data_IF_637293808215
#
_entry.id   IF_637293808215
#
_cell.length_a   1.000
_cell.length_b   1.000
_cell.length_c   1.000
_cell.angle_alpha   90.00
_cell.angle_beta   90.00
_cell.angle_gamma   90.00
#
_symmetry.space_group_name_H-M   'P 1'
#
loop_
_entity.id
_entity.type
_entity.pdbx_description
1 polymer ?
#
# COMPACT_ATOMS: atom_id res chain seq x y z
N UNK A 1 15.04 16.65 -13.92
CA UNK A 1 13.80 15.46 -14.16
C UNK A 1 14.06 14.56 -15.56
N UNK A 2 14.87 15.78 -16.42
CA UNK A 2 14.99 14.84 -18.16
C UNK A 2 15.74 13.56 -18.06
N UNK A 3 16.89 13.75 -17.24
CA UNK A 3 17.99 12.81 -17.43
C UNK A 3 17.25 10.93 -16.38
N UNK A 4 16.58 11.12 -15.40
CA UNK A 4 15.76 10.13 -14.31
C UNK A 4 15.11 9.69 -15.19
N UNK A 5 13.91 10.15 -16.46
CA UNK A 5 13.18 9.88 -17.06
C UNK A 5 13.56 9.50 -17.86
N UNK A 6 14.96 9.76 -19.01
CA UNK A 6 15.51 8.63 -19.83
C UNK A 6 15.76 7.54 -19.10
N UNK A 7 16.56 7.12 -17.68
CA UNK A 7 16.67 5.87 -17.40
C UNK A 7 15.40 4.95 -16.91
N UNK A 8 14.59 5.69 -16.55
CA UNK A 8 13.11 5.04 -15.79
C UNK A 8 12.45 4.85 -17.79
N UNK A 9 12.16 5.31 -18.83
CA UNK A 9 11.85 4.93 -20.38
C UNK A 9 12.79 3.83 -20.81
N UNK A 10 13.97 3.30 -20.48
CA UNK A 10 14.82 2.41 -20.70
C UNK A 10 14.75 1.07 -19.80
N UNK A 11 14.51 1.52 -18.67
CA UNK A 11 14.28 0.24 -17.76
C UNK A 11 13.43 0.80 -16.50
N UNK A 12 12.08 1.03 -16.49
CA UNK A 12 11.04 1.06 -15.19
C UNK A 12 11.01 0.46 -14.05
N UNK A 13 12.47 -0.39 -13.99
CA UNK A 13 12.44 -0.99 -12.80
C UNK A 13 13.77 -0.79 -12.09
N UNK A 14 14.08 -0.21 -12.46
CA UNK A 14 15.66 0.57 -12.15
C UNK A 14 15.83 1.44 -10.50
N UNK A 15 15.78 0.30 -9.86
CA UNK A 15 15.52 0.60 -8.23
C UNK A 15 16.51 2.00 -8.47
N UNK A 16 17.68 2.51 -8.81
CA UNK A 16 19.02 3.35 -8.61
C UNK A 16 18.05 4.50 -9.05
N UNK A 17 17.31 4.26 -10.64
CA UNK A 17 16.68 5.41 -11.06
C UNK A 17 15.42 5.81 -10.03
N UNK A 18 14.80 5.41 -9.56
CA UNK A 18 13.47 5.49 -8.90
C UNK A 18 14.46 6.35 -7.43
N UNK A 19 15.40 5.84 -6.51
CA UNK A 19 15.86 6.52 -5.69
C UNK A 19 16.31 7.99 -6.34
N UNK A 20 17.03 8.04 -7.46
CA UNK A 20 17.88 9.23 -7.98
C UNK A 20 16.48 10.02 -8.39
N UNK A 21 15.29 9.92 -8.84
CA UNK A 21 14.05 10.45 -8.73
C UNK A 21 13.95 11.24 -7.64
N UNK A 22 13.41 10.49 -6.56
CA UNK A 22 13.03 10.78 -5.41
C UNK A 22 14.17 11.81 -5.15
N UNK A 23 15.04 12.11 -5.29
CA UNK A 23 16.06 12.88 -4.78
C UNK A 23 16.14 14.37 -5.14
N UNK A 24 15.98 13.98 -6.24
CA UNK A 24 16.14 15.00 -7.44
C UNK A 24 14.66 16.00 -7.22
N UNK A 25 13.48 15.33 -6.99
CA UNK A 25 12.23 15.88 -6.29
C UNK A 25 12.59 16.31 -5.10
N UNK A 26 13.13 16.25 -4.03
CA UNK A 26 13.07 16.33 -2.48
C UNK A 26 13.76 17.80 -3.28
N UNK A 27 15.27 17.72 -3.74
CA UNK A 27 16.10 19.17 -3.76
C UNK A 27 15.19 20.29 -4.79
N UNK A 28 14.17 19.86 -5.49
CA UNK A 28 13.88 20.77 -6.06
C UNK A 28 12.67 21.73 -5.39
N UNK A 29 11.82 20.62 -4.51
CA UNK A 29 10.75 21.02 -3.23
C UNK A 29 11.80 21.64 -2.48
N UNK A 30 12.76 21.28 -2.55
CA UNK A 30 13.96 22.30 -1.23
C UNK A 30 14.20 24.04 -1.92
N UNK A 31 14.70 23.60 -3.00
CA UNK A 31 15.28 25.27 -3.54
C UNK A 31 13.55 26.00 -3.91
N UNK A 32 12.67 25.38 -4.23
CA UNK A 32 11.37 26.21 -4.46
C UNK A 32 10.99 26.96 -2.59
N UNK A 33 11.11 26.25 -1.57
CA UNK A 33 10.61 26.99 -0.30
C UNK A 33 12.03 27.79 -0.25
N UNK A 34 13.27 27.90 -0.45
CA UNK A 34 14.17 28.85 -0.22
C UNK A 34 14.05 29.87 -1.30
N UNK A 35 13.69 30.09 -2.34
CA UNK A 35 13.04 30.73 -3.35
C UNK A 35 12.33 31.73 -2.77
N UNK A 36 11.41 31.09 -2.62
CA UNK A 36 9.86 31.63 -1.57
C UNK A 36 10.19 32.59 -0.37
N UNK A 37 11.01 31.60 0.10
CA UNK A 37 11.21 32.54 1.72
C UNK A 37 12.21 33.86 1.55
N UNK A 38 13.33 34.08 0.24
CA UNK A 38 14.12 35.35 -0.33
C UNK A 38 12.94 36.06 -0.85
N UNK A 39 12.09 35.70 -1.20
CA UNK A 39 11.12 36.25 -2.22
C UNK A 39 9.89 37.51 -1.35
N UNK A 40 9.90 36.63 -0.66
CA UNK A 40 9.13 37.00 0.72
C UNK A 40 9.27 38.38 1.66
N UNK A 41 10.96 38.08 1.65
CA UNK A 41 11.74 38.85 2.63
C UNK A 41 11.86 40.19 1.82
N UNK A 42 12.33 40.19 0.83
CA UNK A 42 12.42 41.51 -0.24
C UNK A 42 11.33 41.80 -0.38
N UNK A 43 10.22 41.49 -0.69
CA UNK A 43 8.66 42.14 -0.19
C UNK A 43 8.48 43.14 1.13
N UNK A 44 8.68 42.19 2.41
CA UNK A 44 8.39 42.59 3.61
C UNK A 44 9.15 43.72 3.74
N UNK A 45 10.74 44.18 3.25
CA UNK A 45 11.73 45.08 3.30
C UNK A 45 11.46 46.31 2.21
N UNK A 46 10.63 45.97 1.40
CA UNK A 46 9.89 47.17 0.15
C UNK A 46 8.68 47.72 0.38
N UNK A 47 7.85 47.13 0.99
CA UNK A 47 6.55 47.51 0.94
C UNK A 47 6.01 47.85 2.38
N UNK A 48 5.58 49.22 2.90
CA UNK A 48 4.97 49.17 4.28
C UNK A 48 3.72 48.38 4.72
N UNK A 49 3.57 47.56 5.47
CA UNK A 49 2.39 46.73 5.65
C UNK A 49 1.09 47.26 5.41
N UNK A 50 0.63 46.86 4.40
CA UNK A 50 -0.71 46.07 3.92
C UNK A 50 -0.71 44.43 3.95
N UNK A 51 -0.93 43.84 4.98
CA UNK A 51 -1.30 42.27 4.73
C UNK A 51 -2.05 41.72 3.75
N UNK A 52 -1.73 40.65 3.13
CA UNK A 52 -2.47 39.38 2.64
C UNK A 52 -2.17 38.31 2.81
N UNK A 53 -2.47 37.92 4.07
CA UNK A 53 -1.96 35.80 4.28
C UNK A 53 -2.99 35.88 2.62
N UNK A 54 -1.86 35.89 1.70
CA UNK A 54 -2.39 34.63 0.65
C UNK A 54 -1.04 33.33 1.16
N UNK A 55 -1.44 32.47 1.75
CA UNK A 55 -0.67 31.07 1.64
C UNK A 55 -0.49 30.72 0.33
N UNK A 56 0.66 31.44 -0.06
CA UNK A 56 1.33 30.97 -1.31
C UNK A 56 1.57 29.85 -1.38
N UNK A 57 0.39 28.20 -1.92
CA UNK A 57 1.17 27.00 -1.50
C UNK A 57 2.07 26.16 -1.85
N UNK A 58 2.86 25.74 -0.56
CA UNK A 58 4.05 25.35 -1.16
C UNK A 58 3.95 23.97 -2.49
N UNK A 59 4.76 24.63 -3.60
CA UNK A 59 4.34 23.72 -4.57
C UNK A 59 5.12 22.00 -4.38
N UNK A 60 4.55 21.97 -3.50
CA UNK A 60 4.57 19.97 -3.30
C UNK A 60 4.38 19.23 -4.52
N UNK A 61 5.56 18.67 -5.08
CA UNK A 61 5.47 17.25 -5.88
C UNK A 61 4.83 15.83 -5.78
N UNK A 62 4.30 16.26 -4.75
CA UNK A 62 4.37 14.80 -4.11
C UNK A 62 2.89 14.35 -4.89
N UNK A 63 2.09 14.94 -5.37
CA UNK A 63 0.89 14.40 -6.42
C UNK A 63 1.14 14.00 -7.66
N UNK A 64 2.32 15.06 -8.13
CA UNK A 64 2.96 14.34 -9.44
C UNK A 64 3.57 13.14 -9.43
N UNK A 65 4.11 12.78 -8.29
CA UNK A 65 5.15 11.97 -8.05
C UNK A 65 3.92 10.17 -7.88
N UNK A 66 2.89 10.78 -7.23
CA UNK A 66 2.20 9.75 -6.82
C UNK A 66 1.48 9.84 -7.78
N UNK A 67 0.60 10.02 -8.94
CA UNK A 67 0.69 10.19 -10.20
C UNK A 67 1.66 9.37 -11.16
N UNK A 68 2.47 9.97 -11.22
CA UNK A 68 3.67 9.04 -12.20
C UNK A 68 4.10 7.62 -11.17
N UNK A 69 3.65 6.81 -9.85
CA UNK A 69 3.59 5.75 -9.96
C UNK A 69 2.69 5.21 -10.73
N UNK A 70 0.87 5.93 -10.43
CA UNK A 70 -0.10 5.12 -11.80
C UNK A 70 0.22 4.77 -13.05
N UNK A 71 0.93 5.92 -13.33
CA UNK A 71 1.20 6.15 -14.95
C UNK A 71 2.96 4.64 -15.19
N UNK A 72 3.47 4.51 -14.25
CA UNK A 72 4.66 3.43 -14.30
C UNK A 72 4.03 1.70 -13.86
N UNK A 73 3.48 1.67 -12.88
CA UNK A 73 2.41 0.34 -13.11
C UNK A 73 1.70 -0.15 -13.97
N UNK A 74 1.09 1.40 -14.32
CA UNK A 74 -0.07 1.13 -15.69
C UNK A 74 0.49 0.59 -16.86
N UNK A 75 1.67 0.61 -17.56
CA UNK A 75 2.48 0.05 -18.46
C UNK A 75 2.97 -1.00 -18.07
N UNK A 76 3.18 -1.78 -17.03
CA UNK A 76 3.62 -2.57 -16.00
C UNK A 76 3.21 -2.90 -15.04
N UNK A 77 2.55 -3.90 -14.86
CA UNK A 77 1.93 -4.21 -13.25
C UNK A 77 2.95 -5.20 -12.62
N UNK A 78 4.24 -5.58 -13.16
CA UNK A 78 5.16 -6.62 -12.66
C UNK A 78 6.37 -5.34 -12.09
N UNK A 79 6.11 -3.90 -12.10
CA UNK A 79 6.76 -2.81 -11.68
C UNK A 79 7.10 -2.92 -9.86
N UNK A 80 7.66 -3.34 -9.51
CA UNK A 80 7.84 -3.41 -8.03
C UNK A 80 7.61 -2.11 -7.44
N UNK A 81 9.04 -1.68 -8.34
CA UNK A 81 9.57 0.03 -7.80
C UNK A 81 8.58 0.77 -7.63
N UNK A 82 7.74 0.63 -9.02
CA UNK A 82 6.37 1.70 -8.73
C UNK A 82 5.78 1.81 -7.50
N UNK A 83 4.79 0.46 -7.36
CA UNK A 83 4.44 -0.49 -6.20
C UNK A 83 5.18 0.22 -4.83
N UNK A 84 6.04 -0.03 -5.08
CA UNK A 84 7.14 0.23 -3.86
C UNK A 84 7.16 1.90 -2.95
N UNK A 85 7.33 2.54 -4.66
CA UNK A 85 7.24 4.61 -4.25
C UNK A 85 5.71 4.93 -4.28
N UNK A 86 4.91 4.24 -4.63
CA UNK A 86 3.54 4.56 -4.26
C UNK A 86 3.00 4.27 -2.63
N UNK A 87 3.59 2.96 -2.25
CA UNK A 87 3.55 2.91 -0.93
C UNK A 87 4.33 4.19 0.18
N UNK A 88 5.57 4.35 -0.31
CA UNK A 88 6.31 5.64 0.54
C UNK A 88 5.46 7.11 0.59
N UNK A 89 4.60 7.24 -0.81
CA UNK A 89 3.86 8.65 -1.12
C UNK A 89 2.68 8.46 -0.34
N UNK A 90 2.40 7.34 -0.01
CA UNK A 90 0.62 7.59 0.41
C UNK A 90 0.52 8.73 1.53
N UNK A 91 1.46 8.29 2.45
CA UNK A 91 1.40 8.92 3.87
C UNK A 91 1.23 10.37 3.65
N UNK A 92 2.81 10.63 3.30
CA UNK A 92 2.59 12.43 2.32
C UNK A 92 1.59 13.10 2.09
N UNK A 93 0.89 12.10 0.78
CA UNK A 93 0.06 12.25 0.19
C UNK A 93 -1.32 12.71 0.77
N UNK A 94 -1.81 12.02 1.90
CA UNK A 94 -2.80 11.41 2.90
C UNK A 94 -2.30 13.23 3.67
N UNK A 95 -1.48 13.29 4.00
CA UNK A 95 -1.25 14.29 5.01
C UNK A 95 -1.32 16.06 4.50
N UNK A 96 -0.91 15.63 3.55
CA UNK A 96 -0.35 17.29 2.86
C UNK A 96 -2.30 17.73 2.26
N UNK A 97 -2.87 16.83 2.03
CA UNK A 97 -4.11 16.71 1.45
C UNK A 97 -5.12 17.21 3.16
N UNK A 98 -4.45 16.85 4.24
CA UNK A 98 -5.40 17.01 5.22
C UNK A 98 -6.51 16.01 5.43
N UNK A 99 -6.16 14.88 5.03
CA UNK A 99 -7.27 14.33 4.74
C UNK A 99 -7.75 13.69 5.97
N UNK A 100 -9.37 13.95 5.85
CA UNK A 100 -9.91 13.25 7.35
C UNK A 100 -10.07 11.85 7.18
N UNK A 101 -10.89 10.96 8.49
CA UNK A 101 -10.63 9.58 8.55
C UNK A 101 -11.51 9.17 7.73
N UNK A 102 -12.66 9.41 6.76
CA UNK A 102 -13.65 9.18 5.89
C UNK A 102 -12.49 8.89 4.94
N UNK A 103 -11.90 9.98 4.20
CA UNK A 103 -11.26 10.57 3.22
C UNK A 103 -10.42 9.59 3.11
N UNK A 104 -9.57 8.97 4.11
CA UNK A 104 -8.28 7.90 4.13
C UNK A 104 -9.04 7.07 3.98
N UNK A 105 -10.28 6.50 4.40
CA UNK A 105 -10.98 4.79 4.32
C UNK A 105 -11.16 5.02 2.75
N UNK A 106 -11.96 5.66 1.89
CA UNK A 106 -12.29 6.10 1.03
C UNK A 106 -10.70 5.84 -0.02
N UNK A 107 -10.13 7.02 0.51
CA UNK A 107 -8.71 6.45 -0.97
C UNK A 107 -8.23 4.56 -0.19
N UNK A 108 -8.41 4.25 0.80
CA UNK A 108 -7.64 2.86 1.02
C UNK A 108 -9.03 1.85 -0.07
N UNK A 109 -10.37 2.18 -0.10
CA UNK A 109 -10.95 0.82 -0.42
C UNK A 109 -10.84 1.34 -2.06
N UNK A 110 -10.34 2.61 -2.73
CA UNK A 110 -9.81 2.70 -3.65
C UNK A 110 -8.39 2.09 -4.18
N UNK A 111 -7.89 1.96 -3.15
CA UNK A 111 -6.12 1.08 -3.49
C UNK A 111 -6.39 -0.30 -3.56
N UNK A 112 -7.51 -0.87 -2.52
CA UNK A 112 -8.00 -2.32 -2.09
C UNK A 112 -8.52 -2.82 -3.69
N UNK A 113 -9.69 -1.74 -4.12
CA UNK A 113 -10.21 -2.33 -5.90
C UNK A 113 -8.61 -2.19 -6.54
N UNK A 114 -8.13 -1.80 -6.37
CA UNK A 114 -6.78 -1.44 -8.08
C UNK A 114 -6.10 -2.81 -7.86
N UNK A 115 -5.58 -3.28 -5.87
CA UNK A 115 -5.07 -4.58 -5.89
C UNK A 115 -6.06 -5.80 -6.45
N UNK A 116 -7.96 -5.99 -6.31
CA UNK A 116 -8.20 -6.68 -6.75
C UNK A 116 -8.10 -7.14 -8.29
N UNK A 117 -8.34 -6.10 -8.81
CA UNK A 117 -8.16 -5.63 -10.59
C UNK A 117 -6.43 -6.12 -10.84
N UNK A 118 -5.73 -5.92 -10.10
CA UNK A 118 -4.33 -6.11 -10.74
C UNK A 118 -4.07 -7.82 -9.85
N UNK A 119 -4.08 -8.19 -9.28
CA UNK A 119 -4.04 -9.58 -8.56
C UNK A 119 -5.37 -10.23 -9.42
N UNK A 120 -6.46 -10.11 -9.96
CA UNK A 120 -7.42 -10.81 -10.80
C UNK A 120 -6.44 -10.84 -12.64
N UNK A 121 -5.95 -9.71 -12.48
CA UNK A 121 -5.09 -9.65 -13.75
C UNK A 121 -3.87 -10.89 -14.02
N UNK A 122 -3.11 -10.75 -13.07
CA UNK A 122 -1.54 -12.07 -12.78
C UNK A 122 -1.97 -11.95 -11.26
N UNK A 123 -2.51 -13.06 -11.18
CA UNK A 123 -2.22 -13.78 -9.54
C UNK A 123 -0.78 -14.20 -9.33
N UNK A 124 0.25 -14.50 -9.87
CA UNK A 124 1.30 -14.92 -10.30
C UNK A 124 2.33 -13.87 -10.20
N UNK A 125 1.88 -12.88 -10.39
CA UNK A 125 2.95 -11.48 -10.28
C UNK A 125 3.18 -11.64 -8.69
N UNK A 126 4.54 -11.92 -8.23
CA UNK A 126 5.13 -11.01 -6.70
C UNK A 126 5.01 -9.46 -6.44
N UNK A 127 5.10 -8.64 -7.41
CA UNK A 127 5.03 -7.21 -7.44
C UNK A 127 3.65 -7.04 -6.70
N UNK A 128 2.70 -7.66 -7.39
CA UNK A 128 1.11 -6.88 -7.25
C UNK A 128 0.96 -7.81 -5.70
N UNK A 129 1.19 -8.86 -5.48
CA UNK A 129 1.05 -9.63 -4.32
C UNK A 129 1.71 -8.83 -2.94
N UNK A 130 2.52 -7.96 -3.13
CA UNK A 130 3.54 -7.72 -2.18
C UNK A 130 3.22 -6.28 -1.41
N UNK A 131 2.80 -5.60 -2.72
CA UNK A 131 1.74 -4.28 -2.69
C UNK A 131 0.42 -4.60 -2.05
N UNK A 132 -0.24 -5.63 -2.08
CA UNK A 132 -1.70 -5.81 -1.84
C UNK A 132 -1.23 -6.56 0.06
N UNK A 133 -0.24 -6.78 0.36
CA UNK A 133 0.19 -7.56 1.40
C UNK A 133 1.04 -6.45 2.60
N UNK A 134 1.45 -5.56 2.12
CA UNK A 134 1.85 -3.93 2.72
C UNK A 134 0.46 -3.57 3.03
N UNK A 135 -0.62 -2.89 2.20
CA UNK A 135 -1.68 -2.50 2.17
C UNK A 135 -2.65 -3.10 3.29
N UNK A 136 -3.15 -4.54 3.11
CA UNK A 136 -3.54 -5.38 4.08
C UNK A 136 -2.85 -5.03 5.41
N UNK A 137 -1.90 -5.16 5.36
CA UNK A 137 -0.57 -5.46 7.18
C UNK A 137 -0.80 -3.62 7.50
N UNK A 138 -0.79 -2.52 6.61
CA UNK A 138 -0.90 -1.45 7.47
C UNK A 138 -2.19 -0.75 8.08
N UNK A 139 -3.37 -1.09 7.15
CA UNK A 139 -4.71 -1.11 7.60
C UNK A 139 -5.41 -2.26 8.51
N UNK A 140 -5.01 -3.62 8.05
CA UNK A 140 -5.91 -4.14 9.26
C UNK A 140 -4.56 -4.91 10.44
N UNK A 141 -3.41 -4.54 10.32
CA UNK A 141 -2.48 -5.25 11.77
C UNK A 141 -3.02 -4.87 13.14
N UNK A 142 -2.82 -5.74 13.77
CA UNK A 142 -3.19 -5.30 15.67
C UNK A 142 -2.20 -4.61 16.01
N UNK A 143 -1.02 -5.11 15.53
CA UNK A 143 0.20 -4.56 16.07
C UNK A 143 0.79 -3.51 15.28
N UNK A 144 0.59 -2.18 15.48
CA UNK A 144 0.76 -0.63 15.25
C UNK A 144 2.27 -0.79 15.80
N UNK A 145 2.81 -0.09 15.55
CA UNK A 145 4.29 0.50 15.88
C UNK A 145 4.09 1.64 16.74
N UNK A 146 4.44 1.66 18.11
CA UNK A 146 4.41 2.40 19.30
C UNK A 146 4.73 3.77 18.54
N UNK A 147 5.27 3.99 17.64
CA UNK A 147 6.12 5.49 17.15
C UNK A 147 5.59 6.18 16.24
N UNK A 148 4.57 5.83 15.39
CA UNK A 148 3.89 6.50 14.52
C UNK A 148 2.56 6.62 14.37
N UNK A 149 2.16 7.95 14.45
CA UNK A 149 0.41 7.32 14.08
C UNK A 149 0.33 6.56 12.99
N UNK A 150 -1.08 5.62 12.55
CA UNK A 150 -1.15 4.77 11.36
C UNK A 150 -1.23 5.51 10.01
N UNK A 151 -1.74 5.28 9.19
CA UNK A 151 -1.59 5.99 7.68
C UNK A 151 -3.32 5.75 7.83
N UNK A 152 -4.12 4.14 7.78
CA UNK A 152 -4.72 4.13 8.27
C UNK A 152 -5.77 4.24 9.28
N UNK A 153 -6.40 4.48 10.09
CA UNK A 153 -6.81 4.74 10.83
C UNK A 153 -8.57 3.34 10.88
N UNK A 154 -8.54 1.89 11.53
CA UNK A 154 -9.69 1.28 11.25
C UNK A 154 -10.26 0.80 12.50
N UNK A 155 -11.66 0.44 12.88
CA UNK A 155 -12.42 0.05 14.03
C UNK A 155 -12.01 -1.42 13.37
N UNK A 156 -12.22 -2.24 14.52
CA UNK A 156 -11.56 -3.80 14.35
C UNK A 156 -12.64 -4.72 13.69
N UNK A 157 -14.11 -4.09 13.36
CA UNK A 157 -15.36 -4.67 12.73
C UNK A 157 -14.92 -3.61 11.03
N UNK A 158 -14.41 -2.91 11.08
CA UNK A 158 -13.89 -2.45 9.57
C UNK A 158 -12.69 -3.51 9.37
N UNK A 159 -11.69 -4.07 9.95
CA UNK A 159 -10.98 -4.49 9.87
C UNK A 159 -11.02 -5.78 9.40
N UNK A 160 -11.90 -6.41 10.00
CA UNK A 160 -12.71 -7.88 9.90
C UNK A 160 -13.82 -7.57 8.66
N UNK A 161 -14.08 -6.85 8.33
CA UNK A 161 -15.10 -6.51 7.13
C UNK A 161 -14.49 -6.21 5.61
N UNK A 162 -13.14 -5.55 5.65
CA UNK A 162 -11.84 -5.82 4.35
C UNK A 162 -11.63 -6.97 4.40
N UNK A 163 -11.19 -7.49 5.37
CA UNK A 163 -10.47 -8.84 5.01
C UNK A 163 -10.99 -9.99 5.08
N UNK A 164 -12.62 -9.81 5.24
CA UNK A 164 -13.33 -11.48 5.26
C UNK A 164 -13.95 -11.04 3.78
N UNK A 165 -14.30 -9.31 3.11
CA UNK A 165 -14.28 -8.98 1.29
C UNK A 165 -13.12 -9.43 0.86
N UNK A 166 -11.96 -9.39 1.31
CA UNK A 166 -10.81 -10.21 0.76
C UNK A 166 -10.70 -11.17 0.46
N UNK A 167 -11.05 -12.20 1.47
CA UNK A 167 -10.45 -13.60 1.64
C UNK A 167 -11.67 -14.00 0.29
N UNK A 168 -12.91 -13.28 0.92
CA UNK A 168 -13.97 -13.99 -0.13
C UNK A 168 -13.74 -13.98 -1.95
N UNK A 169 -13.26 -12.75 -2.56
CA UNK A 169 -12.71 -12.68 -4.08
C UNK A 169 -11.67 -13.09 -4.02
N UNK A 170 -11.01 -13.73 -3.00
CA UNK A 170 -9.83 -14.41 -3.27
C UNK A 170 -10.14 -15.63 -3.79
N UNK A 171 -10.83 -16.67 -2.76
CA UNK A 171 -11.41 -17.74 -3.39
C UNK A 171 -11.95 -17.58 -4.39
N UNK A 172 -13.03 -16.93 -4.78
CA UNK A 172 -13.56 -16.84 -6.51
C UNK A 172 -12.35 -17.16 -7.26
N UNK A 173 -11.35 -16.37 -7.44
CA UNK A 173 -10.11 -16.03 -8.20
C UNK A 173 -9.43 -18.01 -7.67
N UNK A 174 -9.22 -17.96 -6.59
CA UNK A 174 -8.92 -19.92 -6.54
C UNK A 174 -9.15 -20.80 -6.85
N UNK A 175 -10.25 -20.42 -7.03
CA UNK A 175 -11.26 -22.06 -7.95
C UNK A 175 -10.61 -21.59 -8.85
N UNK A 176 -10.51 -20.37 -10.03
CA UNK A 176 -10.06 -20.60 -11.30
C UNK A 176 -8.74 -21.10 -11.96
N UNK A 177 -7.98 -20.63 -10.72
CA UNK A 177 -6.20 -20.65 -10.78
C UNK A 177 -6.16 -21.08 -8.94
N UNK A 178 -6.38 -22.68 -9.10
CA UNK A 178 -6.19 -23.17 -8.47
C UNK A 178 -5.05 -23.73 -7.19
N UNK A 179 -4.27 -23.89 -8.42
CA UNK A 179 -2.30 -24.10 -8.40
C UNK A 179 -1.88 -22.71 -8.04
N UNK A 180 -2.27 -22.14 -7.55
CA UNK A 180 -1.44 -20.24 -7.75
C UNK A 180 -1.35 -20.05 -6.06
N UNK A 181 -0.05 -20.41 -6.10
CA UNK A 181 1.01 -20.32 -4.79
C UNK A 181 0.80 -18.99 -3.72
N UNK A 182 1.08 -17.88 -4.71
CA UNK A 182 0.96 -16.74 -4.32
C UNK A 182 -0.52 -16.63 -3.68
N UNK A 183 -1.65 -16.81 -4.28
CA UNK A 183 -2.51 -16.73 -3.90
C UNK A 183 -3.13 -17.35 -2.45
N UNK A 184 -2.76 -18.72 -2.21
CA UNK A 184 -2.41 -19.69 -1.03
C UNK A 184 -2.11 -18.76 0.51
N UNK A 185 -0.87 -18.25 -0.81
CA UNK A 185 0.26 -17.78 1.01
C UNK A 185 -0.68 -16.67 1.30
N UNK A 186 -1.21 -15.84 0.40
CA UNK A 186 -1.75 -14.66 0.75
C UNK A 186 -3.02 -14.25 1.06
N UNK A 187 -4.03 -15.75 1.54
CA UNK A 187 -5.67 -16.11 1.72
C UNK A 187 -4.86 -16.51 3.07
N UNK A 188 -3.76 -17.38 3.47
CA UNK A 188 -3.20 -17.68 4.72
C UNK A 188 -2.70 -16.35 5.70
N UNK A 189 -1.97 -15.46 5.02
CA UNK A 189 -1.63 -14.22 5.62
C UNK A 189 -3.23 -13.59 5.76
N UNK A 190 -3.96 -13.57 5.41
CA UNK A 190 -5.08 -12.44 5.62
C UNK A 190 -5.92 -13.40 6.31
N UNK A 191 -6.01 -14.60 6.48
CA UNK A 191 -7.13 -15.25 7.41
C UNK A 191 -5.76 -15.08 9.00
N UNK A 192 -4.51 -14.63 8.63
CA UNK A 192 -3.72 -14.87 10.62
C UNK A 192 -4.17 -13.37 10.70
N UNK A 193 -3.89 -12.35 9.62
CA UNK A 193 -4.84 -11.19 10.28
C UNK A 193 -6.24 -10.75 10.89
N UNK A 194 -7.25 -11.73 10.12
CA UNK A 194 -8.49 -11.97 11.13
C UNK A 194 -8.08 -12.96 12.25
N UNK A 195 -7.40 -13.55 12.44
CA UNK A 195 -7.21 -14.62 13.77
C UNK A 195 -6.82 -13.07 14.95
N UNK A 196 -5.86 -12.22 14.47
CA UNK A 196 -5.00 -11.46 15.55
C UNK A 196 -6.00 -10.60 15.59
N UNK A 197 -7.00 -10.18 15.03
CA UNK A 197 -8.14 -9.28 15.57
C UNK A 197 -8.68 -9.80 17.44
N UNK A 198 -8.59 -8.56 18.28
CA UNK A 198 -9.24 -9.58 19.50
C UNK A 198 -11.01 -9.05 19.57
N UNK A 199 -11.56 -10.06 19.85
CA UNK A 199 -13.05 -10.67 19.81
C UNK A 199 -13.39 -9.10 20.59
N UNK A 200 -14.27 -8.65 19.87
CA UNK A 200 -15.16 -7.44 20.20
C UNK A 200 -16.60 -8.33 20.46
N UNK A 201 -17.58 -7.69 21.18
CA UNK A 201 -18.79 -7.88 20.86
C UNK A 201 -19.58 -7.22 19.74
N UNK A 202 -19.03 -6.47 18.94
CA UNK A 202 -20.36 -6.55 17.45
C UNK A 202 -19.04 -7.72 16.51
N UNK A 203 -18.39 -8.67 16.97
CA UNK A 203 -17.40 -9.56 15.87
C UNK A 203 -18.38 -11.15 15.96
N UNK A 204 -19.70 -11.24 16.68
CA UNK A 204 -19.81 -12.44 16.83
C UNK A 204 -20.28 -13.06 15.51
N UNK A 205 -20.61 -12.33 14.35
CA UNK A 205 -20.70 -13.36 13.04
C UNK A 205 -19.44 -14.05 12.09
N UNK A 206 -17.90 -13.51 12.62
CA UNK A 206 -16.98 -13.91 12.51
C UNK A 206 -16.49 -15.42 13.05
N UNK A 207 -16.96 -17.02 11.72
CA UNK A 207 -16.34 -18.00 12.09
C UNK A 207 -14.96 -17.98 12.40
N UNK A 208 -14.39 -18.02 13.20
CA UNK A 208 -12.99 -17.86 13.36
C UNK A 208 -12.45 -19.63 13.00
N UNK A 209 -13.42 -20.15 13.36
CA UNK A 209 -13.27 -21.83 13.45
C UNK A 209 -13.55 -22.05 11.74
N UNK A 210 -13.94 -21.35 11.26
CA UNK A 210 -14.24 -21.88 10.29
C UNK A 210 -12.93 -21.54 8.95
N UNK A 211 -12.77 -19.80 9.45
CA UNK A 211 -11.44 -19.38 8.57
C UNK A 211 -10.04 -20.60 9.16
N UNK A 212 -9.64 -20.65 10.35
CA UNK A 212 -9.11 -21.90 10.47
C UNK A 212 -8.92 -23.25 9.80
N UNK A 213 -10.26 -23.58 9.96
CA UNK A 213 -10.22 -25.13 9.13
C UNK A 213 -10.11 -24.36 7.59
N UNK A 214 -10.13 -23.60 6.58
CA UNK A 214 -9.70 -23.23 5.66
C UNK A 214 -8.19 -22.78 5.67
N UNK A 215 -7.75 -21.97 6.55
CA UNK A 215 -6.03 -22.07 6.23
C UNK A 215 -5.42 -23.60 6.53
N UNK A 216 -5.99 -24.42 7.38
CA UNK A 216 -5.24 -25.85 6.86
C UNK A 216 -5.83 -26.59 5.82
N UNK A 217 -6.86 -26.29 5.09
CA UNK A 217 -6.63 -27.01 3.86
C UNK A 217 -5.33 -26.20 2.74
N UNK A 218 -5.62 -24.99 2.95
CA UNK A 218 -4.82 -24.03 2.19
C UNK A 218 -3.53 -24.48 2.36
N UNK A 219 -2.78 -24.94 3.45
CA UNK A 219 -1.50 -25.14 3.44
C UNK A 219 -1.39 -26.47 3.48
N UNK A 220 -2.31 -27.65 3.24
CA UNK A 220 -2.01 -28.74 2.51
C UNK A 220 -2.40 -28.15 0.97
N UNK A 221 -2.86 -27.83 0.41
CA UNK A 221 -2.81 -27.53 -0.83
C UNK A 221 -0.84 -26.74 -1.34
N UNK A 222 -0.69 -25.68 -0.24
CA UNK A 222 0.48 -25.46 -0.73
C UNK A 222 1.71 -26.33 -0.56
N UNK A 223 1.36 -27.38 0.51
CA UNK A 223 2.67 -28.60 0.32
C UNK A 223 2.73 -29.08 -0.83
N UNK A 224 1.42 -29.24 -1.54
CA UNK A 224 1.51 -29.69 -2.92
C UNK A 224 2.26 -28.98 -3.79
N UNK A 225 1.95 -27.94 -3.94
CA UNK A 225 1.95 -26.80 -5.42
C UNK A 225 4.08 -26.12 -4.89
N UNK A 226 3.94 -26.26 -3.74
CA UNK A 226 5.31 -25.85 -3.38
C UNK A 226 6.44 -26.87 -2.47
N UNK A 227 6.70 -27.91 -3.15
CA UNK A 227 7.05 -29.01 -2.42
C UNK A 227 8.20 -28.58 -1.19
N UNK A 228 9.16 -27.44 -2.28
CA UNK A 228 10.76 -27.08 -1.91
C UNK A 228 10.20 -26.65 -0.54
N UNK A 229 8.78 -25.91 -0.19
CA UNK A 229 8.84 -24.83 1.32
C UNK A 229 8.01 -25.92 1.83
N UNK A 230 7.66 -27.35 1.75
CA UNK A 230 6.77 -27.98 2.43
C UNK A 230 6.78 -27.75 4.12
N UNK A 231 8.49 -28.14 4.33
CA UNK A 231 8.97 -27.78 6.12
C UNK A 231 8.19 -26.37 6.36
N UNK A 232 8.31 -25.76 5.96
CA UNK A 232 8.00 -24.57 6.27
C UNK A 232 6.05 -24.35 6.83
N UNK A 233 5.66 -25.11 5.51
CA UNK A 233 4.46 -25.20 5.59
C UNK A 233 3.39 -26.11 6.72
N UNK A 234 4.28 -26.96 6.87
CA UNK A 234 4.00 -27.86 7.87
C UNK A 234 4.15 -27.30 9.26
N UNK A 235 5.15 -26.85 9.54
CA UNK A 235 5.37 -25.83 10.54
C UNK A 235 4.60 -24.91 11.03
N UNK A 236 3.93 -24.22 9.95
CA UNK A 236 2.92 -23.32 9.98
C UNK A 236 1.46 -24.02 10.62
N UNK A 237 1.19 -25.06 9.86
CA UNK A 237 -0.17 -25.89 10.29
C UNK A 237 -0.01 -26.59 11.78
N UNK A 238 1.16 -26.58 12.07
CA UNK A 238 1.74 -27.06 13.42
C UNK A 238 0.88 -26.12 14.64
N UNK A 239 1.31 -25.16 14.37
CA UNK A 239 1.06 -23.80 15.20
C UNK A 239 -0.60 -22.85 15.02
N UNK A 240 -1.35 -23.30 14.15
CA UNK A 240 -2.63 -23.55 13.77
C UNK A 240 -3.65 -23.46 14.49
#
# INVERSE_FOLDING_TARGET
MGLVNKMLSRDSRNFHGWGYRRYIVQNIETLQRDINKETTKEKEEGEGEEGVDEEEEEESLVEQEFAYTTTMYGKDLSNFSAWHNRSKLIPRVLSERGATIEERRTFLDGELGEMQTAVYTDPYDQSIQLYNHWLLLESCSSKQPTSTSPVFSLTNSQKSETLLRTLEWMRELLDEEPDCRLLLEEMIFVGSLLRDLDETEEEEDVDRDEIKRDMQSWLEKLMEVDPMRGGRWREMQDKL
#
